data_IF_542422727076
#
_entry.id   IF_542422727076
#
_cell.length_a   1.000
_cell.length_b   1.000
_cell.length_c   1.000
_cell.angle_alpha   90.00
_cell.angle_beta   90.00
_cell.angle_gamma   90.00
#
_symmetry.space_group_name_H-M   'P 1'
#
loop_
_entity.id
_entity.type
_entity.pdbx_description
1 polymer ?
#
# COMPACT_ATOMS: atom_id res chain seq x y z
N UNK A 1 -1.44 -15.57 1.56
CA UNK A 1 -1.58 -14.98 0.22
C UNK A 1 -2.33 -13.31 0.35
N UNK A 2 -1.55 -12.34 -0.43
CA UNK A 2 -0.28 -12.63 -1.26
C UNK A 2 0.80 -11.29 -0.91
N UNK A 3 0.91 -12.10 0.43
CA UNK A 3 2.42 -10.78 1.04
C UNK A 3 3.26 -11.02 0.10
N UNK A 4 3.94 -10.77 -1.08
CA UNK A 4 5.10 -10.38 -1.83
C UNK A 4 5.19 -9.08 -1.16
N UNK A 5 4.87 -8.36 -0.33
CA UNK A 5 6.07 -7.66 0.02
C UNK A 5 7.35 -8.05 -0.32
N UNK A 6 8.20 -7.51 -0.97
CA UNK A 6 9.97 -7.79 -1.39
C UNK A 6 10.84 -8.28 0.08
N UNK A 7 11.05 -10.02 -0.04
CA UNK A 7 11.76 -10.46 0.88
C UNK A 7 13.28 -9.64 0.53
N UNK A 8 13.17 -8.76 0.82
CA UNK A 8 14.14 -7.41 1.33
C UNK A 8 14.70 -8.06 2.00
N UNK A 9 15.93 -8.48 2.24
CA UNK A 9 16.38 -9.46 3.69
C UNK A 9 16.69 -8.25 4.56
N UNK A 10 15.82 -7.90 5.46
CA UNK A 10 15.94 -6.50 6.31
C UNK A 10 16.98 -7.83 7.91
N UNK A 11 17.40 -8.55 7.44
CA UNK A 11 18.28 -9.24 8.33
C UNK A 11 19.85 -8.48 7.91
N UNK A 12 20.21 -7.65 7.27
CA UNK A 12 21.21 -7.15 6.84
C UNK A 12 21.10 -5.85 6.43
N UNK A 13 21.29 -4.82 7.09
CA UNK A 13 21.26 -3.35 6.68
C UNK A 13 22.87 -2.70 5.73
N UNK A 14 23.20 -3.77 5.83
CA UNK A 14 24.49 -3.44 5.10
C UNK A 14 24.88 -3.96 3.54
N UNK A 15 23.41 -4.69 3.46
CA UNK A 15 22.79 -5.27 2.28
C UNK A 15 22.74 -3.79 0.71
N UNK A 16 23.47 -3.62 0.07
CA UNK A 16 23.81 -2.71 -0.36
C UNK A 16 22.25 -2.62 -1.41
N UNK A 17 21.50 -1.26 -1.24
CA UNK A 17 20.36 -0.80 -2.15
C UNK A 17 20.27 -0.91 -3.33
N UNK A 18 20.14 -1.97 -3.68
CA UNK A 18 20.25 -2.10 -5.42
C UNK A 18 19.52 -1.16 -6.21
N UNK A 19 20.15 -0.42 -7.13
CA UNK A 19 20.07 0.58 -7.73
C UNK A 19 18.15 0.38 -8.24
N UNK A 20 17.45 1.48 -7.89
CA UNK A 20 16.10 1.38 -8.51
C UNK A 20 16.19 1.73 -10.15
N UNK A 21 15.56 0.76 -10.44
CA UNK A 21 15.32 0.36 -12.23
C UNK A 21 14.61 1.68 -12.50
N UNK A 22 15.57 2.35 -13.46
CA UNK A 22 14.74 3.51 -14.35
C UNK A 22 13.90 3.15 -14.91
N UNK A 23 12.99 4.63 -14.79
CA UNK A 23 11.21 4.32 -16.05
C UNK A 23 12.34 3.71 -17.88
N UNK A 24 13.00 4.48 -18.13
CA UNK A 24 13.88 4.08 -19.25
C UNK A 24 14.27 2.47 -19.13
N UNK A 25 14.92 1.82 -18.24
CA UNK A 25 15.00 0.59 -18.42
C UNK A 25 13.52 -0.48 -18.40
N UNK A 26 12.52 0.55 -17.81
CA UNK A 26 11.07 -0.31 -17.60
C UNK A 26 10.47 -0.04 -19.55
N UNK A 27 10.61 0.95 -19.68
CA UNK A 27 10.43 0.86 -21.06
C UNK A 27 11.09 0.14 -22.22
N UNK A 28 12.33 0.03 -22.28
CA UNK A 28 12.43 -1.18 -22.84
C UNK A 28 12.17 -2.60 -22.59
N UNK A 29 12.00 -3.12 -21.01
CA UNK A 29 11.66 -4.37 -21.16
C UNK A 29 10.26 -4.56 -21.53
N UNK A 30 9.05 -3.29 -21.32
CA UNK A 30 7.73 -3.42 -21.51
C UNK A 30 7.57 -3.29 -23.25
N UNK A 31 8.37 -2.67 -24.36
CA UNK A 31 8.84 -2.94 -25.89
C UNK A 31 9.41 -4.36 -26.59
N UNK A 32 10.32 -4.98 -25.21
CA UNK A 32 10.87 -6.24 -25.36
C UNK A 32 9.87 -7.14 -25.33
N UNK A 33 8.51 -6.91 -24.50
CA UNK A 33 8.12 -7.90 -24.03
C UNK A 33 6.37 -7.90 -25.59
N UNK A 34 6.63 -6.69 -25.93
CA UNK A 34 5.37 -7.10 -27.13
C UNK A 34 3.94 -7.00 -26.98
N UNK A 35 3.51 -5.56 -25.55
CA UNK A 35 2.41 -5.46 -25.69
C UNK A 35 1.33 -5.19 -26.67
N UNK A 36 0.51 -5.66 -27.08
CA UNK A 36 -0.43 -5.37 -28.45
C UNK A 36 -0.99 -3.68 -27.72
N UNK A 37 -1.27 -2.93 -29.13
CA UNK A 37 -2.08 -1.18 -28.76
C UNK A 37 -3.31 -1.67 -27.88
N UNK A 38 -4.31 -2.69 -28.12
CA UNK A 38 -5.35 -3.06 -27.63
C UNK A 38 -5.01 -3.19 -25.79
N UNK A 39 -3.93 -4.07 -25.17
CA UNK A 39 -3.47 -4.24 -23.92
C UNK A 39 -2.95 -2.80 -23.73
N UNK A 40 -1.77 -2.55 -24.08
CA UNK A 40 -1.56 -0.74 -23.81
C UNK A 40 -2.86 0.11 -23.21
N UNK A 41 -3.50 0.07 -24.34
CA UNK A 41 -5.01 0.64 -24.08
C UNK A 41 -5.87 0.59 -22.81
N UNK A 42 -6.01 -0.73 -22.94
CA UNK A 42 -6.53 -1.12 -21.25
C UNK A 42 -5.85 -0.98 -20.10
N UNK A 43 -4.51 -1.02 -20.17
CA UNK A 43 -3.26 -0.90 -19.11
C UNK A 43 -3.81 0.33 -18.56
N UNK A 44 -3.43 1.74 -19.60
CA UNK A 44 -3.85 3.05 -19.26
C UNK A 44 -5.32 3.39 -18.73
N UNK A 45 -6.39 2.74 -19.03
CA UNK A 45 -7.68 3.02 -18.92
C UNK A 45 -8.31 2.67 -17.77
N UNK A 46 -7.44 1.34 -17.18
CA UNK A 46 -7.60 0.49 -15.74
C UNK A 46 -6.67 1.47 -14.83
N UNK A 47 -5.14 2.33 -15.47
CA UNK A 47 -4.67 3.15 -14.44
C UNK A 47 -5.72 4.46 -14.22
N UNK A 48 -6.08 5.33 -14.84
CA UNK A 48 -6.69 6.50 -14.56
C UNK A 48 -8.12 6.23 -13.48
N UNK A 49 -9.08 4.62 -13.77
CA UNK A 49 -9.83 4.28 -12.57
C UNK A 49 -9.31 3.98 -11.60
N UNK A 50 -7.47 3.22 -11.56
CA UNK A 50 -6.83 3.14 -9.93
C UNK A 50 -6.89 4.36 -9.63
N UNK A 51 -6.41 5.63 -10.21
CA UNK A 51 -6.32 6.68 -9.61
C UNK A 51 -6.97 7.47 -9.02
N UNK A 52 -8.25 7.58 -9.48
CA UNK A 52 -9.53 7.89 -8.85
C UNK A 52 -9.95 7.29 -7.96
N UNK A 53 -9.42 6.10 -7.53
CA UNK A 53 -9.85 5.03 -6.10
C UNK A 53 -9.04 5.28 -5.25
N UNK A 54 -7.82 5.56 -5.80
CA UNK A 54 -6.73 5.78 -4.49
C UNK A 54 -6.94 7.43 -3.80
N UNK A 55 -7.12 8.16 -4.77
CA UNK A 55 -7.59 9.82 -4.31
C UNK A 55 -8.13 9.92 -3.10
N UNK A 56 -9.23 9.35 -2.72
CA UNK A 56 -9.88 9.67 -1.71
C UNK A 56 -9.40 9.23 -0.54
N UNK A 57 -8.74 8.12 -0.70
CA UNK A 57 -7.71 7.69 0.82
C UNK A 57 -6.96 8.15 0.60
N UNK A 58 -5.81 8.67 -0.19
CA UNK A 58 -5.12 9.89 -0.12
C UNK A 58 -5.20 10.86 0.47
N UNK A 59 -6.44 11.34 0.41
CA UNK A 59 -7.27 12.35 0.71
C UNK A 59 -7.45 12.08 2.68
N UNK A 60 -8.07 11.54 2.79
CA UNK A 60 -8.38 10.45 4.23
C UNK A 60 -7.51 10.51 4.93
N UNK A 61 -6.18 9.81 4.43
CA UNK A 61 -4.52 9.90 5.17
C UNK A 61 -3.65 11.34 5.39
N UNK A 62 -4.15 12.25 4.44
CA UNK A 62 -3.86 13.51 4.40
C UNK A 62 -4.31 14.18 5.76
N UNK A 63 -5.60 13.98 6.19
CA UNK A 63 -6.48 14.61 7.28
C UNK A 63 -6.14 14.47 8.19
N UNK A 64 -6.24 12.59 8.36
CA UNK A 64 -5.49 12.41 9.71
C UNK A 64 -4.08 12.94 10.33
N UNK A 65 -3.02 13.26 9.09
CA UNK A 65 -1.69 13.79 9.34
C UNK A 65 -1.98 15.04 9.99
N UNK A 66 -3.11 15.94 9.68
CA UNK A 66 -3.07 17.25 9.74
C UNK A 66 -3.97 17.04 11.17
N UNK A 67 -4.69 16.31 11.57
CA UNK A 67 -5.28 16.30 13.00
C UNK A 67 -4.73 15.33 14.31
N UNK A 68 -3.34 14.95 13.40
CA UNK A 68 -2.18 15.24 14.44
C UNK A 68 -1.04 15.98 14.62
N UNK A 69 -0.87 16.49 13.49
CA UNK A 69 -0.18 17.70 13.91
C UNK A 69 -0.46 19.30 15.12
N UNK A 70 -1.49 19.32 14.73
CA UNK A 70 -2.83 19.97 15.28
C UNK A 70 -3.56 19.72 16.79
N UNK A 71 -2.78 18.74 17.54
CA UNK A 71 -3.23 18.27 18.88
C UNK A 71 -2.04 18.54 19.67
N UNK A 72 -2.04 20.23 20.47
CA UNK A 72 -1.36 20.72 21.29
C UNK A 72 -0.81 20.49 22.25
N UNK A 73 -1.45 19.27 23.10
CA UNK A 73 -1.21 18.67 24.25
C UNK A 73 0.40 17.72 24.84
N UNK A 74 1.12 17.13 23.65
CA UNK A 74 2.17 16.70 23.99
C UNK A 74 3.40 17.21 23.71
N UNK A 75 3.84 17.91 23.21
CA UNK A 75 4.78 18.65 23.03
C UNK A 75 5.45 19.78 24.15
N UNK A 76 4.02 20.05 25.31
CA UNK A 76 4.61 21.50 26.50
C UNK A 76 5.25 20.57 27.59
N UNK A 77 5.00 19.04 27.76
CA UNK A 77 5.64 18.53 28.83
C UNK A 77 6.41 17.99 29.20
N UNK A 78 7.52 18.40 28.22
CA UNK A 78 9.02 18.05 28.26
C UNK A 78 9.60 19.36 27.74
N UNK A 79 10.13 20.67 28.20
CA UNK A 79 10.41 21.68 27.64
C UNK A 79 10.12 22.96 29.31
N UNK A 80 9.99 22.21 30.43
CA UNK A 80 10.23 23.38 31.07
C UNK A 80 10.67 22.50 32.65
N UNK A 81 12.06 21.77 32.66
CA UNK A 81 12.90 21.29 33.59
C UNK A 81 14.05 22.07 33.53
N UNK A 82 14.84 22.83 34.62
CA UNK A 82 15.87 23.38 34.44
C UNK A 82 17.09 22.30 34.75
N UNK A 83 18.14 22.63 33.63
CA UNK A 83 19.38 21.93 33.86
C UNK A 83 20.31 22.14 35.27
N UNK A 84 19.74 21.07 36.25
CA UNK A 84 20.24 21.28 37.27
C UNK A 84 22.16 20.05 37.08
N UNK A 85 23.01 20.85 37.13
CA UNK A 85 23.87 19.97 36.75
C UNK A 85 24.45 18.91 37.94
N UNK A 86 25.16 17.94 37.36
CA UNK A 86 26.17 16.77 38.07
C UNK A 86 25.28 15.91 38.55
N UNK A 87 24.94 14.61 38.28
CA UNK A 87 25.23 13.53 39.20
C UNK A 87 24.64 12.19 38.37
N UNK A 88 25.69 10.96 38.29
CA UNK A 88 26.13 10.23 37.80
C UNK A 88 25.32 8.86 37.57
N UNK A 89 24.31 8.22 36.73
CA UNK A 89 24.43 6.98 36.68
C UNK A 89 22.76 6.29 37.09
N UNK A 90 22.30 5.82 36.66
CA UNK A 90 21.27 4.59 37.05
C UNK A 90 20.72 4.21 35.15
N UNK A 91 21.15 2.83 34.59
CA UNK A 91 20.16 1.29 35.20
C UNK A 91 18.78 1.50 34.86
N UNK A 92 19.08 0.49 33.34
CA UNK A 92 17.71 0.12 32.71
C UNK A 92 16.84 -0.66 33.27
N UNK A 93 15.45 -0.14 33.63
CA UNK A 93 14.50 -0.80 34.00
C UNK A 93 13.91 -1.83 33.37
N UNK A 94 14.48 -3.34 33.65
CA UNK A 94 13.36 -4.34 32.82
C UNK A 94 11.91 -4.01 33.49
N UNK A 95 10.68 -3.79 32.77
CA UNK A 95 9.25 -3.96 32.72
C UNK A 95 9.32 -5.48 32.50
N UNK A 96 9.15 -6.52 33.07
CA UNK A 96 8.66 -7.90 33.21
C UNK A 96 6.63 -7.58 33.05
N UNK A 97 5.92 -7.64 32.61
CA UNK A 97 4.35 -7.84 32.81
C UNK A 97 3.61 -9.07 32.14
N UNK A 98 3.42 -9.75 32.63
CA UNK A 98 2.64 -11.04 31.94
C UNK A 98 1.17 -11.11 32.05
N UNK A 99 0.73 -10.65 31.54
CA UNK A 99 -1.11 -10.94 31.61
C UNK A 99 -1.35 -11.51 30.59
N UNK A 100 -1.83 -12.99 30.65
CA UNK A 100 -2.57 -13.99 29.95
C UNK A 100 -4.16 -13.43 29.09
N UNK A 101 -4.34 -13.33 28.09
CA UNK A 101 -5.64 -13.31 27.94
C UNK A 101 -6.02 -14.21 26.65
N UNK A 102 -6.43 -15.07 27.15
CA UNK A 102 -6.86 -16.29 25.70
C UNK A 102 -8.31 -16.04 25.29
N UNK A 103 -8.75 -15.69 24.14
CA UNK A 103 -9.74 -15.95 23.30
C UNK A 103 -9.17 -15.73 21.46
N UNK A 104 -9.34 -16.41 20.63
CA UNK A 104 -10.51 -17.78 20.63
C UNK A 104 -11.08 -17.58 19.57
N UNK A 105 -10.88 -17.96 18.81
CA UNK A 105 -11.37 -17.95 17.38
C UNK A 105 -10.57 -19.06 16.45
N UNK A 106 -11.15 -19.93 15.96
CA UNK A 106 -10.37 -20.85 15.43
C UNK A 106 -10.28 -20.71 13.45
N UNK A 107 -9.29 -20.58 12.72
CA UNK A 107 -9.40 -21.09 11.08
C UNK A 107 -8.05 -22.57 11.01
N UNK A 108 -7.98 -23.55 11.08
CA UNK A 108 -7.29 -24.78 10.98
C UNK A 108 -6.75 -24.59 9.56
N UNK A 109 -5.57 -24.59 9.60
CA UNK A 109 -5.10 -25.25 8.34
C UNK A 109 -3.52 -25.85 8.68
N UNK A 110 -3.60 -26.89 7.96
CA UNK A 110 -2.07 -27.90 8.50
C UNK A 110 -1.11 -27.12 7.30
N UNK A 111 0.33 -27.00 7.88
CA UNK A 111 0.69 -27.70 8.68
C UNK A 111 2.22 -27.78 8.35
N UNK A 112 3.39 -27.47 8.69
CA UNK A 112 4.38 -27.81 8.46
C UNK A 112 5.62 -27.50 9.83
N UNK A 113 6.27 -28.55 10.53
CA UNK A 113 6.93 -28.55 11.77
C UNK A 113 8.41 -28.28 11.22
N UNK A 114 9.47 -27.73 12.08
CA UNK A 114 10.76 -27.53 12.13
C UNK A 114 11.36 -27.02 13.21
N UNK A 115 11.78 -28.30 13.92
CA UNK A 115 12.05 -28.20 15.07
C UNK A 115 13.38 -27.65 14.99
N UNK A 116 13.77 -26.93 16.02
CA UNK A 116 15.47 -26.66 16.82
C UNK A 116 15.10 -26.44 18.21
N UNK A 117 16.51 -27.08 19.15
CA UNK A 117 16.54 -27.13 20.36
C UNK A 117 17.63 -25.70 20.78
N UNK A 118 16.98 -25.03 21.89
CA UNK A 118 18.37 -24.25 22.70
C UNK A 118 18.08 -24.16 23.89
N UNK A 119 18.46 -24.81 24.99
CA UNK A 119 19.34 -24.60 26.19
C UNK A 119 20.03 -23.74 25.92
N UNK A 120 21.29 -23.03 27.18
CA UNK A 120 20.70 -22.71 27.93
C UNK A 120 21.60 -21.66 29.00
N UNK A 121 21.79 -20.87 29.52
CA UNK A 121 21.06 -21.54 31.90
C UNK A 121 21.30 -20.26 32.32
N UNK A 122 21.31 -20.17 33.43
CA UNK A 122 21.08 -18.49 34.23
C UNK A 122 22.26 -18.74 35.85
N UNK A 123 22.68 -18.29 35.85
CA UNK A 123 23.66 -18.03 36.68
C UNK A 123 24.31 -17.53 37.54
N UNK A 124 24.07 -17.05 39.17
CA UNK A 124 24.56 -16.26 40.40
C UNK A 124 24.69 -14.54 39.66
N UNK A 125 25.90 -14.44 40.45
CA UNK A 125 25.23 -14.01 42.43
C UNK A 125 25.87 -12.85 42.51
N UNK A 126 25.42 -12.04 44.11
CA UNK A 126 26.05 -11.15 44.32
C UNK A 126 25.03 -10.45 45.63
N UNK A 127 26.03 -10.38 46.80
CA UNK A 127 25.05 -10.38 48.17
C UNK A 127 25.84 -8.96 49.01
N UNK A 128 25.81 -8.49 50.17
CA UNK A 128 25.86 -7.48 50.99
C UNK A 128 26.34 -6.34 50.88
N UNK A 129 25.41 -6.04 51.85
CA UNK A 129 25.72 -4.56 52.83
C UNK A 129 26.19 -3.25 53.01
N UNK A 130 25.33 -2.39 52.46
CA UNK A 130 26.05 -0.96 53.74
C UNK A 130 24.36 -0.84 54.34
N UNK A 131 24.39 -0.36 55.74
CA UNK A 131 22.95 0.00 56.72
C UNK A 131 23.32 1.48 57.02
N UNK A 132 22.42 2.28 57.23
CA UNK A 132 22.34 3.65 57.74
C UNK A 132 22.73 4.93 56.34
N UNK A 133 21.92 5.98 56.31
CA UNK A 133 22.11 7.23 57.36
C UNK A 133 20.47 8.01 56.76
N UNK A 134 20.35 8.74 57.61
CA UNK A 134 19.18 9.77 57.38
C UNK A 134 17.84 10.05 56.46
N UNK A 135 17.18 10.01 56.62
CA UNK A 135 15.80 9.87 57.29
C UNK A 135 15.88 12.03 57.33
N UNK A 136 16.08 12.71 56.70
CA UNK A 136 15.57 13.66 56.22
C UNK A 136 14.79 14.55 54.87
N UNK A 137 14.29 13.85 54.05
CA UNK A 137 13.65 13.83 52.56
C UNK A 137 12.15 13.49 52.29
N UNK A 138 11.54 13.57 53.59
CA UNK A 138 10.01 13.24 53.17
C UNK A 138 8.63 14.45 53.40
N UNK A 139 9.19 15.57 52.79
CA UNK A 139 8.20 16.62 52.67
C UNK A 139 8.40 17.32 51.27
N UNK A 140 8.78 16.99 50.55
CA UNK A 140 8.65 17.62 49.17
C UNK A 140 8.39 17.30 47.72
N UNK A 141 8.16 15.98 47.96
CA UNK A 141 7.63 14.65 46.70
C UNK A 141 6.02 14.93 46.77
N UNK A 142 5.63 15.72 47.45
CA UNK A 142 4.26 16.03 47.93
C UNK A 142 3.00 16.49 46.91
N UNK A 143 3.80 16.93 45.36
CA UNK A 143 3.05 16.92 44.52
C UNK A 143 2.78 15.52 43.50
N UNK A 144 1.76 14.63 44.29
CA UNK A 144 0.61 15.05 44.61
C UNK A 144 -0.37 15.58 43.15
N UNK A 145 -0.45 14.90 42.08
CA UNK A 145 -1.06 13.51 41.86
C UNK A 145 -2.80 13.79 42.40
N UNK A 146 -3.10 14.93 41.93
CA UNK A 146 -4.62 15.33 41.66
C UNK A 146 -4.85 15.17 40.23
N UNK A 147 -4.91 13.43 40.15
CA UNK A 147 -6.55 12.73 40.38
C UNK A 147 -7.68 13.93 40.99
N UNK A 148 -7.90 14.66 40.36
CA UNK A 148 -9.13 15.30 39.98
C UNK A 148 -9.42 14.25 39.25
N UNK A 149 -10.96 13.99 39.52
CA UNK A 149 -11.66 13.11 38.59
C UNK A 149 -11.89 13.12 37.35
N UNK A 150 -11.24 14.46 37.02
CA UNK A 150 -11.58 15.32 35.43
C UNK A 150 -10.11 14.79 34.87
N UNK A 151 -9.21 14.83 35.46
CA UNK A 151 -7.70 14.63 35.03
C UNK A 151 -8.25 13.23 34.34
N UNK A 152 -8.68 12.25 35.18
CA UNK A 152 -8.81 10.90 34.54
C UNK A 152 -9.92 10.85 33.63
N UNK A 153 -11.02 11.36 33.63
CA UNK A 153 -11.98 11.61 32.38
C UNK A 153 -10.97 12.15 31.01
N UNK A 154 -10.41 13.08 31.65
CA UNK A 154 -10.01 13.75 30.05
C UNK A 154 -8.90 12.77 29.88
N UNK A 155 -7.71 12.15 30.02
CA UNK A 155 -7.00 10.95 29.87
C UNK A 155 -7.45 9.93 28.82
N UNK A 156 -8.63 9.39 29.69
CA UNK A 156 -9.79 8.41 29.22
C UNK A 156 -10.18 8.93 27.65
N UNK A 157 -10.38 9.92 27.72
CA UNK A 157 -11.31 10.45 26.75
C UNK A 157 -10.04 10.43 25.47
N UNK A 158 -8.76 10.63 25.70
CA UNK A 158 -8.01 11.59 25.39
C UNK A 158 -7.37 9.84 24.41
N UNK A 159 -7.18 9.02 25.45
CA UNK A 159 -7.21 7.70 24.90
C UNK A 159 -8.06 6.65 24.09
N UNK A 160 -9.47 7.04 24.29
CA UNK A 160 -10.45 6.61 23.58
C UNK A 160 -10.66 7.27 22.12
N UNK A 161 -9.93 8.51 22.07
CA UNK A 161 -9.63 9.63 20.80
C UNK A 161 -8.62 8.85 19.89
N UNK A 162 -7.38 8.45 20.48
CA UNK A 162 -6.14 7.84 20.04
C UNK A 162 -6.64 6.18 19.32
N UNK A 163 -7.46 5.51 19.93
CA UNK A 163 -7.72 4.52 19.90
C UNK A 163 -8.78 4.65 18.16
N UNK A 164 -10.04 5.31 18.32
CA UNK A 164 -10.63 5.92 17.16
C UNK A 164 -9.54 6.16 15.96
N UNK A 165 -8.84 7.39 16.33
CA UNK A 165 -7.58 7.49 15.08
C UNK A 165 -7.14 6.33 14.93
N UNK A 166 -6.55 4.69 15.31
CA UNK A 166 -5.83 4.23 15.49
C UNK A 166 -6.78 3.37 14.47
N UNK A 167 -7.77 2.95 14.70
CA UNK A 167 -8.83 1.95 14.27
C UNK A 167 -9.50 2.80 12.94
N UNK A 168 -9.43 3.94 12.36
CA UNK A 168 -9.71 4.41 11.06
C UNK A 168 -8.46 4.76 10.13
N UNK A 169 -6.81 4.63 10.55
CA UNK A 169 -6.13 4.40 9.99
C UNK A 169 -5.98 2.99 9.56
N UNK A 170 -6.02 1.90 10.43
CA UNK A 170 -5.88 0.83 10.25
C UNK A 170 -7.07 0.29 9.11
N UNK A 171 -8.33 1.02 9.00
CA UNK A 171 -8.99 0.80 7.59
C UNK A 171 -8.83 1.57 6.46
N UNK A 172 -8.27 2.61 6.97
CA UNK A 172 -7.41 3.24 5.36
C UNK A 172 -6.63 2.27 4.84
N UNK A 173 -5.56 2.40 5.65
CA UNK A 173 -4.50 0.95 5.08
C UNK A 173 -4.73 -0.41 4.77
N UNK A 174 -5.89 -1.06 5.44
CA UNK A 174 -6.92 -1.81 4.60
C UNK A 174 -7.36 -1.48 3.01
N UNK A 175 -8.07 -0.61 2.79
CA UNK A 175 -8.47 0.34 1.78
C UNK A 175 -7.53 0.04 0.56
N UNK A 176 -6.28 1.33 1.11
CA UNK A 176 -5.04 1.40 0.36
C UNK A 176 -4.14 -0.28 -0.59
N UNK A 177 -4.22 -1.19 1.03
CA UNK A 177 -4.09 -2.49 0.63
C UNK A 177 -4.81 -3.19 -0.74
N UNK A 178 -6.14 -3.29 -0.27
CA UNK A 178 -6.75 -3.86 -1.79
C UNK A 178 -7.11 -3.39 -2.72
N UNK A 179 -6.94 -2.28 -2.89
CA UNK A 179 -7.13 -1.10 -3.96
C UNK A 179 -5.71 -1.51 -4.67
N UNK A 180 -4.73 -1.33 -4.36
CA UNK A 180 -3.74 -1.90 -4.37
C UNK A 180 -3.05 -3.50 -5.63
N UNK A 181 -3.68 -4.53 -4.67
CA UNK A 181 -3.88 -5.52 -5.30
C UNK A 181 -4.72 -6.04 -6.12
N UNK A 182 -6.40 -5.06 -6.16
CA UNK A 182 -6.99 -5.20 -7.36
C UNK A 182 -6.31 -4.55 -8.16
N UNK A 183 -5.26 -3.51 -8.88
CA UNK A 183 -4.59 -3.25 -9.40
C UNK A 183 -3.77 -3.72 -9.83
N UNK A 184 -2.67 -5.03 -9.03
CA UNK A 184 -2.16 -5.75 -9.55
C UNK A 184 -2.71 -6.79 -9.89
N UNK A 185 -3.66 -7.41 -9.45
CA UNK A 185 -4.66 -8.46 -10.27
C UNK A 185 -4.78 -7.88 -11.82
N UNK A 186 -5.47 -6.35 -11.71
CA UNK A 186 -5.71 -5.84 -13.32
C UNK A 186 -5.14 -5.72 -13.99
N UNK A 187 -3.50 -5.31 -13.50
CA UNK A 187 -2.77 -4.93 -14.29
C UNK A 187 -2.04 -6.34 -15.42
N UNK A 188 -1.59 -7.17 -14.46
CA UNK A 188 -0.89 -8.42 -14.80
C UNK A 188 -2.19 -9.60 -15.36
N UNK A 189 -3.53 -8.96 -15.18
CA UNK A 189 -4.38 -9.85 -15.75
C UNK A 189 -4.30 -9.61 -17.05
N UNK A 190 -3.78 -8.26 -17.58
CA UNK A 190 -3.71 -7.68 -19.15
C UNK A 190 -2.70 -8.69 -19.70
N UNK A 191 -1.95 -9.21 -19.07
CA UNK A 191 -0.57 -9.50 -19.79
C UNK A 191 -1.07 -11.45 -20.22
N UNK A 192 -0.25 -11.57 -21.20
CA UNK A 192 -0.18 -12.78 -21.38
C UNK A 192 0.47 -14.06 -20.01
N UNK A 193 0.51 -15.20 -20.16
CA UNK A 193 1.41 -15.79 -19.14
C UNK A 193 3.33 -15.86 -19.89
N UNK A 194 3.02 -15.87 -21.15
CA UNK A 194 4.29 -15.70 -21.70
C UNK A 194 4.70 -14.49 -21.57
N UNK A 195 4.17 -13.07 -21.78
CA UNK A 195 4.32 -11.61 -21.91
C UNK A 195 4.77 -11.54 -20.32
N UNK A 196 4.13 -12.17 -19.71
CA UNK A 196 4.51 -11.73 -17.51
C UNK A 196 5.79 -12.62 -17.51
N UNK A 197 5.77 -13.80 -17.74
CA UNK A 197 7.30 -14.40 -17.96
C UNK A 197 8.43 -13.76 -18.14
N UNK A 198 8.48 -13.36 -19.22
CA UNK A 198 9.44 -12.93 -20.27
C UNK A 198 9.44 -11.60 -19.49
N UNK A 199 8.84 -10.21 -18.85
CA UNK A 199 9.11 -9.14 -18.21
C UNK A 199 10.02 -9.58 -17.09
N UNK A 200 9.37 -10.98 -16.20
CA UNK A 200 10.22 -11.47 -15.08
C UNK A 200 11.54 -11.81 -15.86
N UNK A 201 11.61 -12.77 -16.68
CA UNK A 201 13.00 -13.19 -16.66
C UNK A 201 14.29 -11.99 -17.73
N UNK A 202 13.26 -11.15 -17.79
CA UNK A 202 14.47 -9.72 -18.48
C UNK A 202 14.64 -8.66 -17.47
N UNK A 203 14.30 -9.05 -16.25
CA UNK A 203 13.87 -7.51 -15.44
C UNK A 203 15.03 -8.56 -14.42
N UNK A 204 15.02 -9.74 -14.11
CA UNK A 204 15.79 -10.30 -13.02
C UNK A 204 17.76 -9.81 -12.75
N UNK A 205 17.94 -9.62 -11.69
CA UNK A 205 17.39 -9.93 -10.09
C UNK A 205 16.41 -8.88 -9.84
N UNK A 206 15.66 -7.94 -10.39
CA UNK A 206 14.60 -6.73 -9.78
C UNK A 206 13.62 -7.41 -9.82
N UNK A 207 12.72 -7.17 -9.25
CA UNK A 207 11.19 -7.39 -9.07
C UNK A 207 10.42 -6.67 -10.02
N UNK A 208 9.74 -6.56 -11.06
CA UNK A 208 9.16 -5.29 -11.74
C UNK A 208 8.61 -4.81 -11.09
N UNK A 209 8.19 -3.29 -10.96
CA UNK A 209 7.45 -2.05 -10.56
C UNK A 209 6.33 -2.19 -11.05
N UNK A 210 5.16 -2.46 -10.60
CA UNK A 210 4.00 -2.64 -11.87
C UNK A 210 3.69 -1.15 -11.83
N UNK A 211 3.90 -0.23 -10.95
CA UNK A 211 3.53 0.87 -11.40
C UNK A 211 4.60 1.72 -12.32
N UNK A 212 5.66 1.61 -11.76
CA UNK A 212 6.69 1.75 -13.28
C UNK A 212 6.15 0.46 -14.70
N UNK A 213 5.87 -0.06 -14.75
CA UNK A 213 5.60 -0.74 -15.83
C UNK A 213 4.55 0.17 -16.29
N UNK A 214 3.11 0.03 -15.80
CA UNK A 214 2.21 1.32 -16.57
C UNK A 214 2.71 2.63 -16.76
N UNK A 215 3.77 2.97 -16.20
CA UNK A 215 3.91 4.67 -16.56
C UNK A 215 5.21 4.38 -18.10
N UNK A 216 5.70 3.59 -17.75
CA UNK A 216 6.52 2.66 -19.36
C UNK A 216 5.36 2.52 -20.45
N UNK A 217 4.04 1.86 -20.10
CA UNK A 217 3.43 1.29 -20.91
C UNK A 217 2.60 2.59 -21.50
N UNK A 218 2.03 3.70 -20.67
CA UNK A 218 1.90 4.84 -20.98
C UNK A 218 2.95 5.90 -21.69
N UNK A 219 3.93 5.47 -21.46
CA UNK A 219 4.72 6.31 -22.05
C UNK A 219 4.81 5.99 -23.57
N UNK A 220 4.81 4.60 -23.80
CA UNK A 220 5.58 4.03 -25.18
C UNK A 220 4.05 4.37 -26.42
N UNK A 221 3.10 4.31 -25.08
CA UNK A 221 1.15 5.25 -26.24
C UNK A 221 1.73 6.46 -26.59
N UNK A 222 2.49 7.44 -25.87
CA UNK A 222 2.41 8.56 -26.15
C UNK A 222 3.45 9.15 -27.44
N UNK A 223 4.42 8.33 -27.29
CA UNK A 223 5.85 8.05 -28.16
C UNK A 223 4.98 7.57 -29.39
N UNK A 224 4.36 6.84 -29.35
CA UNK A 224 3.77 6.08 -30.93
C UNK A 224 2.50 6.56 -31.56
N UNK A 225 2.09 7.59 -30.48
CA UNK A 225 0.61 8.45 -30.69
C UNK A 225 1.82 9.61 -31.70
N UNK A 226 3.14 10.35 -30.90
CA UNK A 226 3.83 11.45 -31.59
C UNK A 226 4.15 10.60 -32.88
N UNK A 227 4.69 9.35 -33.14
CA UNK A 227 4.99 8.55 -34.02
C UNK A 227 4.19 8.83 -35.65
N UNK A 228 2.74 8.65 -35.19
CA UNK A 228 1.54 8.59 -36.04
C UNK A 228 1.31 10.41 -36.61
N UNK A 229 1.29 10.93 -35.76
CA UNK A 229 1.06 12.37 -36.04
C UNK A 229 2.21 13.38 -36.57
N UNK A 230 3.70 12.78 -36.51
CA UNK A 230 4.58 12.82 -37.75
C UNK A 230 4.54 12.32 -39.28
N UNK A 231 3.91 11.13 -39.61
CA UNK A 231 3.91 10.28 -40.37
C UNK A 231 2.47 10.99 -41.14
N UNK A 232 1.61 11.53 -40.39
CA UNK A 232 0.03 12.39 -41.34
C UNK A 232 0.90 13.95 -41.50
N UNK A 233 1.37 14.65 -40.94
CA UNK A 233 2.20 15.75 -41.63
C UNK A 233 3.40 15.44 -42.28
N UNK A 234 3.93 14.32 -42.49
CA UNK A 234 4.94 13.65 -44.00
C UNK A 234 4.03 13.32 -44.76
N UNK A 235 2.97 13.35 -45.12
CA UNK A 235 2.29 12.94 -46.28
C UNK A 235 2.74 14.68 -47.09
N UNK A 236 3.39 14.87 -48.29
CA UNK A 236 3.24 16.14 -48.91
C UNK A 236 1.82 16.17 -49.75
N UNK A 237 1.00 17.21 -49.84
CA UNK A 237 0.23 17.48 -51.28
C UNK A 237 0.53 17.33 -52.30
N UNK A 238 1.64 16.30 -52.64
CA UNK A 238 1.93 16.55 -53.92
C UNK A 238 1.09 15.33 -55.44
N UNK A 239 -0.06 15.38 -54.37
CA UNK A 239 -1.68 14.97 -55.39
C UNK A 239 -2.30 15.70 -55.74
N UNK A 240 -2.18 17.05 -55.19
CA UNK A 240 -3.01 18.45 -55.53
C UNK A 240 -3.27 19.02 -56.91
N UNK A 241 -2.69 18.61 -57.68
CA UNK A 241 -2.59 19.59 -59.43
C UNK A 241 -2.91 18.29 -60.39
N UNK A 242 -4.44 17.84 -59.96
CA UNK A 242 -5.41 17.33 -61.18
C UNK A 242 -6.67 17.02 -60.38
N UNK A 243 -7.15 17.58 -61.09
CA UNK A 243 -9.21 17.78 -61.85
C UNK A 243 -9.55 16.44 -60.83
N UNK A 244 -10.66 15.95 -59.48
CA UNK A 244 -11.59 17.09 -60.26
C UNK A 244 -12.80 17.54 -58.84
N UNK A 245 -13.47 18.39 -59.33
CA UNK A 245 -15.03 18.76 -58.36
C UNK A 245 -15.36 17.77 -57.65
N UNK A 246 -15.66 17.68 -56.89
CA UNK A 246 -17.11 17.32 -56.29
C UNK A 246 -17.29 17.36 -54.56
N UNK A 247 -18.63 18.30 -54.54
CA UNK A 247 -18.84 19.05 -53.86
C UNK A 247 -19.14 18.30 -52.23
N UNK A 248 -18.47 18.95 -50.93
CA UNK A 248 -18.91 18.20 -49.72
C UNK A 248 -20.54 17.90 -49.21
N UNK A 249 -20.63 16.57 -49.80
CA UNK A 249 -22.18 15.79 -48.70
C UNK A 249 -22.14 15.84 -47.70
N UNK A 250 -22.65 16.37 -46.62
CA UNK A 250 -22.43 16.13 -45.22
C UNK A 250 -23.11 14.70 -44.73
N UNK A 251 -22.09 14.08 -44.33
CA UNK A 251 -22.47 13.02 -43.55
C UNK A 251 -22.60 13.19 -42.14
N UNK A 252 -23.77 13.26 -42.00
CA UNK A 252 -24.36 12.92 -40.59
C UNK A 252 -23.85 11.16 -39.87
N UNK A 253 -23.48 11.34 -39.17
CA UNK A 253 -23.60 10.46 -37.58
C UNK A 253 -24.43 9.51 -38.08
N UNK A 254 -23.94 8.36 -39.06
CA UNK A 254 -24.16 6.98 -39.35
C UNK A 254 -23.71 6.17 -38.03
N UNK A 255 -24.13 6.44 -36.79
CA UNK A 255 -23.76 5.49 -35.69
C UNK A 255 -23.76 3.95 -36.39
N UNK A 256 -22.78 3.41 -36.07
CA UNK A 256 -23.33 1.90 -36.49
C UNK A 256 -24.42 0.83 -35.43
N UNK A 257 -25.13 1.07 -36.21
CA UNK A 257 -26.69 0.48 -36.00
C UNK A 257 -26.64 -1.14 -35.10
N UNK A 258 -25.92 -1.47 -34.24
CA UNK A 258 -25.87 -2.68 -33.63
C UNK A 258 -26.92 -3.77 -33.56
N UNK A 259 -26.93 -4.47 -34.91
CA UNK A 259 -27.65 -5.36 -35.10
C UNK A 259 -28.01 -6.23 -33.55
N UNK A 260 -29.13 -6.12 -33.05
CA UNK A 260 -29.60 -7.05 -31.75
C UNK A 260 -29.66 -8.17 -32.69
N UNK A 261 -28.33 -8.91 -32.79
CA UNK A 261 -28.69 -10.77 -32.97
C UNK A 261 -28.99 -11.45 -32.12
N UNK A 262 -30.88 -11.52 -32.23
CA UNK A 262 -31.55 -11.92 -30.86
C UNK A 262 -31.80 -13.84 -30.37
N UNK A 263 -29.91 -13.67 -29.77
CA UNK A 263 -29.95 -15.28 -29.10
C UNK A 263 -30.89 -16.08 -29.11
N UNK A 264 -31.77 -16.77 -29.56
CA UNK A 264 -32.29 -17.36 -28.94
C UNK A 264 -32.35 -18.35 -27.85
N UNK A 265 -32.70 -17.79 -26.51
CA UNK A 265 -32.37 -18.92 -25.33
C UNK A 265 -33.27 -19.66 -25.63
N UNK A 266 -32.83 -21.07 -25.49
CA UNK A 266 -34.16 -22.01 -25.60
C UNK A 266 -34.74 -22.18 -24.24
N UNK A 267 -35.69 -22.69 -24.01
CA UNK A 267 -36.75 -22.48 -22.76
C UNK A 267 -36.32 -23.11 -21.39
N UNK A 268 -36.06 -22.00 -20.25
CA UNK A 268 -35.60 -22.89 -18.89
C UNK A 268 -36.32 -23.88 -18.45
N UNK A 269 -36.24 -25.32 -19.18
CA UNK A 269 -37.09 -26.37 -18.24
C UNK A 269 -37.17 -26.01 -16.69
N UNK A 270 -38.40 -25.61 -16.14
CA UNK A 270 -38.55 -25.32 -14.57
C UNK A 270 -38.10 -27.13 -14.78
N UNK A 271 -37.34 -27.68 -13.69
CA UNK A 271 -36.84 -28.73 -12.44
C UNK A 271 -38.02 -28.40 -11.57
N UNK A 272 -39.26 -29.12 -11.54
CA UNK A 272 -39.39 -28.97 -10.45
C UNK A 272 -39.62 -29.82 -9.40
N UNK A 273 -38.43 -29.29 -8.36
CA UNK A 273 -38.46 -30.21 -6.89
C UNK A 273 -39.40 -30.08 -6.56
N UNK A 274 -39.97 -31.77 -6.16
CA UNK A 274 -41.07 -31.90 -5.55
C UNK A 274 -39.67 -32.61 -4.41
N UNK A 275 -39.59 -31.73 -3.46
CA UNK A 275 -39.14 -32.54 -2.36
C UNK A 275 -40.49 -32.71 -1.03
N UNK A 276 -40.63 -33.72 -0.97
CA UNK A 276 -41.95 -34.35 -0.34
C UNK A 276 -41.48 -33.81 1.19
N UNK A 277 -42.92 -34.06 2.28
CA UNK A 277 -42.80 -34.08 3.44
C UNK A 277 -41.73 -34.86 4.69
#
# INVERSE_FOLDING_TARGET
MLMSMGLVNYADPSAELLPEHNLQQHIQHVRLVGLSAQQQQQIAAGWSVFVGLMDPVLQELRQLQLETDSTPGAAAAAADEPCGPAGAGCTSSKQNNSSSNKHGCSAQLHGLENSSAGTSDPTQAGEAAAADEAAAAAAAGGASSITTMEGYKAHREALHQQEQRAAQLRRLLQKDMLIKAAFVCYTFGRFKYSQLAKLHVTMYPWQPNHGTVVRAVMKIMEEDAALQQQQQQKQPGDGAQQLQQLPPLPHQLQQPKKKKKKKHLPPIRKRRQQRRL
#
